data_IF_033554433834
#
_entry.id   IF_033554433834
#
_cell.length_a   1.000
_cell.length_b   1.000
_cell.length_c   1.000
_cell.angle_alpha   90.00
_cell.angle_beta   90.00
_cell.angle_gamma   90.00
#
_symmetry.space_group_name_H-M   'P 1'
#
loop_
_entity.id
_entity.type
_entity.pdbx_description
1 polymer ?
#
# COMPACT_ATOMS: atom_id res chain seq x y z
N UNK A 1 11.37 24.62 -5.50
CA UNK A 1 10.36 23.94 -5.20
C UNK A 1 9.83 25.23 -4.12
N UNK A 2 8.61 25.73 -4.53
CA UNK A 2 7.59 26.67 -3.63
C UNK A 2 7.36 25.90 -2.28
N UNK A 3 8.07 26.26 -1.20
CA UNK A 3 7.86 25.82 0.48
C UNK A 3 6.69 25.81 1.10
N UNK A 4 5.81 26.64 0.86
CA UNK A 4 4.35 27.27 0.79
C UNK A 4 3.12 26.39 1.18
N UNK A 5 3.27 25.15 1.24
CA UNK A 5 1.63 24.48 1.47
C UNK A 5 1.71 23.86 2.93
N UNK A 6 2.88 23.76 3.38
CA UNK A 6 2.97 22.92 4.70
C UNK A 6 3.69 23.44 5.78
N UNK A 7 3.28 24.65 6.51
CA UNK A 7 3.54 25.37 7.27
C UNK A 7 2.63 24.65 8.07
N UNK A 8 2.71 23.85 9.52
CA UNK A 8 2.54 23.10 10.20
C UNK A 8 1.60 24.38 11.26
N UNK A 9 0.54 23.81 11.95
CA UNK A 9 -0.21 24.79 12.93
C UNK A 9 0.93 25.92 13.77
N UNK A 10 1.90 25.01 14.05
CA UNK A 10 2.84 26.72 14.38
C UNK A 10 2.86 27.03 16.01
N UNK A 11 1.83 26.28 16.52
CA UNK A 11 1.58 26.87 17.47
C UNK A 11 2.38 26.26 18.91
N UNK A 12 3.13 25.63 18.79
CA UNK A 12 4.14 24.83 19.71
C UNK A 12 4.90 23.43 19.50
N UNK A 13 4.93 22.91 20.55
CA UNK A 13 5.59 21.62 20.40
C UNK A 13 4.31 20.61 20.35
N UNK A 14 4.69 19.51 19.33
CA UNK A 14 3.64 18.41 19.15
C UNK A 14 3.40 17.73 20.34
N UNK A 15 1.70 18.08 21.03
CA UNK A 15 1.30 17.47 22.32
C UNK A 15 1.99 16.15 22.44
N UNK A 16 1.73 15.72 23.78
CA UNK A 16 2.44 14.46 24.44
C UNK A 16 1.68 13.30 23.89
N UNK A 17 0.41 13.76 24.29
CA UNK A 17 -0.41 12.43 23.52
C UNK A 17 -0.63 12.05 22.00
N UNK A 18 0.07 12.57 21.47
CA UNK A 18 0.32 12.84 19.70
C UNK A 18 0.93 11.05 19.50
N UNK A 19 0.66 10.64 18.41
CA UNK A 19 1.31 9.54 18.22
C UNK A 19 2.54 9.75 17.13
N UNK A 20 3.61 10.28 18.08
CA UNK A 20 5.05 10.12 17.44
C UNK A 20 5.61 9.35 17.31
N UNK A 21 5.05 7.87 17.78
CA UNK A 21 5.78 6.74 16.97
C UNK A 21 7.61 6.38 18.15
N UNK A 22 7.21 7.44 19.44
CA UNK A 22 8.43 7.01 20.22
C UNK A 22 8.23 5.55 21.33
N UNK A 23 6.78 5.65 21.70
CA UNK A 23 6.28 4.62 22.41
C UNK A 23 6.24 3.33 21.23
N UNK A 24 5.81 2.24 21.85
CA UNK A 24 6.29 0.95 21.07
C UNK A 24 4.86 1.18 20.58
N UNK A 25 4.27 0.71 19.14
CA UNK A 25 2.87 0.62 17.99
C UNK A 25 3.26 -0.76 17.17
N UNK A 26 2.20 -1.45 17.05
CA UNK A 26 2.28 -2.01 16.03
C UNK A 26 1.51 -1.48 14.77
N UNK A 27 2.27 -1.66 13.74
CA UNK A 27 2.23 -1.65 11.91
C UNK A 27 1.76 -2.83 11.36
N UNK A 28 0.91 -2.73 10.55
CA UNK A 28 0.34 -4.03 9.36
C UNK A 28 1.98 -4.31 8.50
N UNK A 29 2.52 -5.46 8.34
CA UNK A 29 3.48 -5.58 7.71
C UNK A 29 3.62 -5.62 6.08
N UNK A 30 1.97 -5.57 5.70
CA UNK A 30 1.98 -5.60 4.35
C UNK A 30 0.75 -4.37 4.30
N UNK A 31 0.49 -3.59 2.75
CA UNK A 31 -0.17 -3.15 2.33
C UNK A 31 -2.16 -4.04 2.52
N UNK A 32 -2.81 -3.07 2.51
CA UNK A 32 -4.25 -3.84 2.12
C UNK A 32 -4.66 -4.48 0.88
N UNK A 33 -4.67 -5.78 0.88
CA UNK A 33 -4.94 -6.49 -0.53
C UNK A 33 -6.37 -6.03 -0.52
N UNK A 34 -6.30 -6.13 -2.10
CA UNK A 34 -7.86 -6.12 -3.00
C UNK A 34 -8.71 -7.06 -2.33
N UNK A 35 -8.46 -8.25 -2.08
CA UNK A 35 -9.37 -9.34 -1.09
C UNK A 35 -9.40 -9.34 0.56
N UNK A 36 -9.00 -8.80 1.42
CA UNK A 36 -8.99 -8.13 2.44
C UNK A 36 -10.20 -7.00 2.28
N UNK A 37 -9.81 -6.19 1.63
CA UNK A 37 -11.13 -4.63 1.29
C UNK A 37 -12.07 -5.12 0.69
N UNK A 38 -12.10 -6.25 0.08
CA UNK A 38 -13.44 -6.70 -0.70
C UNK A 38 -14.00 -7.32 0.45
N UNK A 39 -13.67 -8.19 1.22
CA UNK A 39 -14.19 -8.80 2.41
C UNK A 39 -14.27 -7.79 3.31
N UNK A 40 -14.23 -6.42 3.52
CA UNK A 40 -14.79 -5.32 4.43
C UNK A 40 -15.79 -5.00 3.67
N UNK A 41 -15.87 -5.07 2.44
CA UNK A 41 -16.99 -3.80 1.46
C UNK A 41 -17.94 -5.22 1.55
N UNK A 42 -17.60 -6.10 1.38
CA UNK A 42 -19.18 -6.96 1.50
C UNK A 42 -19.56 -7.31 2.74
N UNK A 43 -18.45 -6.76 4.07
CA UNK A 43 -19.63 -6.52 5.31
C UNK A 43 -20.48 -5.75 5.70
N UNK A 44 -20.24 -5.02 4.23
CA UNK A 44 -21.29 -3.01 4.85
C UNK A 44 -22.52 -3.56 3.90
N UNK A 45 -23.37 -2.70 4.62
CA UNK A 45 -24.97 -2.53 4.29
C UNK A 45 -25.79 -0.94 3.63
N UNK A 46 -26.54 -1.03 2.72
CA UNK A 46 -26.92 -0.03 2.53
C UNK A 46 -26.29 1.26 1.92
N UNK A 47 -26.01 2.34 1.85
CA UNK A 47 -25.46 3.36 0.78
C UNK A 47 -23.92 3.33 2.00
N UNK A 48 -23.61 3.07 2.76
CA UNK A 48 -22.09 2.79 3.00
C UNK A 48 -20.79 1.42 2.12
N UNK A 49 -21.91 0.60 1.61
CA UNK A 49 -21.44 -0.10 0.22
C UNK A 49 -21.24 0.61 -1.07
N UNK A 50 -21.91 1.63 -1.10
CA UNK A 50 -21.65 1.94 -2.41
C UNK A 50 -21.09 3.60 -2.02
N UNK A 51 -20.68 4.32 -1.46
CA UNK A 51 -19.86 5.10 -1.08
C UNK A 51 -18.73 4.53 -1.32
N UNK A 52 -17.96 3.38 -0.77
CA UNK A 52 -17.02 2.51 -0.31
C UNK A 52 -16.41 1.83 -1.59
N UNK A 53 -17.17 1.58 -2.68
CA UNK A 53 -16.90 1.06 -3.83
C UNK A 53 -16.43 1.84 -5.23
N UNK A 54 -15.42 1.70 -5.87
CA UNK A 54 -15.16 2.18 -7.14
C UNK A 54 -15.82 1.53 -7.83
N UNK A 55 -17.27 1.69 -8.51
CA UNK A 55 -17.48 1.38 -9.29
C UNK A 55 -16.92 0.98 -10.44
N UNK A 56 -16.45 2.56 -11.22
CA UNK A 56 -15.68 2.75 -12.45
C UNK A 56 -14.37 2.28 -12.61
N UNK A 57 -14.06 1.77 -11.51
CA UNK A 57 -12.50 0.70 -10.90
C UNK A 57 -12.46 -0.63 -11.56
N UNK A 58 -13.00 -1.41 -11.73
CA UNK A 58 -13.44 -2.46 -12.23
C UNK A 58 -12.59 -2.76 -13.65
N UNK A 59 -11.45 -3.72 -13.86
CA UNK A 59 -10.52 -3.80 -14.75
C UNK A 59 -9.93 -2.60 -15.63
N UNK A 60 -10.18 -1.26 -14.96
CA UNK A 60 -9.05 -0.32 -15.02
C UNK A 60 -7.94 -0.49 -14.07
N UNK A 61 -6.64 -0.26 -14.29
CA UNK A 61 -5.39 -0.08 -13.25
C UNK A 61 -5.08 -1.05 -12.52
N UNK A 62 -5.37 -2.41 -13.08
CA UNK A 62 -5.04 -3.67 -12.21
C UNK A 62 -6.16 -4.25 -11.05
N UNK A 63 -7.06 -2.95 -11.13
CA UNK A 63 -7.87 -3.68 -10.07
C UNK A 63 -9.12 -4.50 -10.43
N UNK A 64 -9.26 -5.47 -9.33
CA UNK A 64 -10.10 -6.77 -9.78
C UNK A 64 -11.49 -6.86 -9.07
N UNK A 65 -11.40 -6.04 -8.07
CA UNK A 65 -12.87 -5.89 -7.31
C UNK A 65 -13.92 -5.69 -8.36
N UNK A 66 -14.83 -6.86 -8.09
CA UNK A 66 -15.73 -7.21 -8.86
C UNK A 66 -16.92 -7.37 -8.40
N UNK A 67 -18.23 -6.90 -8.52
CA UNK A 67 -19.80 -7.17 -7.97
C UNK A 67 -20.69 -8.39 -8.38
N UNK A 68 -20.21 -9.87 -7.38
CA UNK A 68 -21.09 -11.00 -8.31
C UNK A 68 -22.22 -11.01 -8.05
N UNK A 69 -22.67 -11.79 -8.60
CA UNK A 69 -24.85 -11.59 -9.24
C UNK A 69 -24.87 -11.78 -7.54
N UNK A 70 -24.54 -12.67 -6.70
CA UNK A 70 -25.15 -13.17 -5.54
C UNK A 70 -24.55 -11.47 -4.68
N UNK A 71 -24.61 -10.07 -4.93
CA UNK A 71 -23.96 -9.46 -4.38
C UNK A 71 -23.15 -8.77 -3.67
N UNK A 72 -21.65 -10.16 -3.53
CA UNK A 72 -20.43 -9.99 -2.82
C UNK A 72 -19.41 -9.51 -3.64
N UNK A 73 -18.37 -8.42 -3.22
CA UNK A 73 -17.55 -7.71 -3.60
C UNK A 73 -16.39 -8.95 -3.62
N UNK A 74 -15.94 -9.78 -4.88
CA UNK A 74 -14.85 -10.67 -5.14
C UNK A 74 -13.78 -10.11 -5.29
N UNK A 75 -12.36 -10.11 -5.27
CA UNK A 75 -11.11 -9.79 -6.44
C UNK A 75 -10.90 -11.16 -6.77
N UNK A 76 -10.65 -10.88 -7.99
CA UNK A 76 -10.17 -11.85 -9.57
C UNK A 76 -8.34 -11.83 -8.64
N UNK A 77 -7.84 -11.18 -8.20
CA UNK A 77 -6.23 -11.58 -7.70
C UNK A 77 -6.49 -10.50 -6.12
N UNK A 78 -6.56 -11.06 -5.51
CA UNK A 78 -7.03 -11.06 -3.75
C UNK A 78 -5.64 -10.93 -3.22
N UNK A 79 -4.40 -11.38 -3.81
CA UNK A 79 -3.21 -10.83 -3.03
C UNK A 79 -2.74 -9.42 -3.47
N UNK A 80 -2.89 -8.83 -4.67
CA UNK A 80 -2.86 -7.62 -4.98
C UNK A 80 -3.06 -6.34 -4.26
N UNK A 81 -1.81 -5.46 -4.37
CA UNK A 81 -2.69 -4.14 -3.37
C UNK A 81 -3.58 -3.43 -3.98
N UNK A 82 -4.48 -2.76 -2.93
CA UNK A 82 -5.83 -2.38 -3.12
C UNK A 82 -5.28 -0.88 -3.43
N UNK A 83 -5.81 -0.32 -4.78
CA UNK A 83 -6.05 1.03 -5.01
C UNK A 83 -7.18 1.32 -5.21
N UNK A 84 -7.37 2.40 -5.91
CA UNK A 84 -8.55 3.09 -5.71
C UNK A 84 -9.51 3.20 -4.31
N UNK A 85 -8.45 3.66 -3.25
CA UNK A 85 -8.74 3.72 -1.86
C UNK A 85 -9.09 5.09 -1.58
N UNK A 86 -9.79 6.54 -1.07
CA UNK A 86 -10.04 7.10 -0.65
C UNK A 86 -9.47 7.27 1.15
N UNK A 87 -8.67 8.39 1.35
CA UNK A 87 -8.94 8.19 2.80
C UNK A 87 -9.52 7.55 3.82
N UNK A 88 -10.80 8.12 3.33
CA UNK A 88 -11.60 7.53 4.44
C UNK A 88 -12.18 6.59 4.21
N UNK A 89 -11.94 5.96 3.04
CA UNK A 89 -11.81 4.07 2.77
C UNK A 89 -11.02 3.38 3.49
N UNK A 90 -9.58 3.75 3.49
CA UNK A 90 -8.62 3.59 3.92
C UNK A 90 -8.59 3.50 6.17
N UNK A 91 -9.18 4.74 6.25
CA UNK A 91 -9.77 4.59 8.04
C UNK A 91 -10.86 3.76 8.50
N UNK A 92 -11.55 3.31 7.27
CA UNK A 92 -12.79 2.58 8.18
C UNK A 92 -12.73 1.38 7.72
N UNK A 93 -11.76 0.78 6.60
CA UNK A 93 -11.29 -0.70 6.54
C UNK A 93 -10.42 -0.84 8.21
N UNK A 94 -9.69 0.26 8.37
CA UNK A 94 -9.00 0.11 9.30
C UNK A 94 -9.61 0.09 11.10
N UNK A 95 -10.15 0.68 11.15
CA UNK A 95 -11.71 0.68 11.95
C UNK A 95 -12.27 -0.63 12.21
N UNK A 96 -12.47 -0.85 11.10
CA UNK A 96 -13.39 -2.05 10.94
C UNK A 96 -12.28 -3.85 11.30
N UNK A 97 -10.95 -3.68 10.58
CA UNK A 97 -10.10 -4.62 11.06
C UNK A 97 -9.98 -4.26 12.83
N UNK A 98 -10.01 -3.39 13.72
CA UNK A 98 -9.64 -3.08 14.67
C UNK A 98 -8.07 -2.12 14.74
N UNK A 99 -7.70 -1.30 13.63
CA UNK A 99 -6.97 -0.96 13.20
C UNK A 99 -7.04 0.08 13.12
N UNK A 100 -5.73 1.48 13.19
CA UNK A 100 -5.87 2.74 13.61
C UNK A 100 -4.75 2.82 12.38
N UNK A 101 -5.17 4.44 11.73
CA UNK A 101 -4.24 4.60 10.89
C UNK A 101 -2.80 5.26 11.03
N UNK A 102 -1.68 4.70 11.07
CA UNK A 102 -0.46 5.06 11.23
C UNK A 102 -0.06 6.86 11.63
N UNK A 103 0.39 7.74 12.54
CA UNK A 103 0.88 8.68 11.93
C UNK A 103 2.20 8.47 10.82
N UNK A 104 2.05 10.09 10.17
CA UNK A 104 3.41 10.06 9.31
C UNK A 104 4.75 9.64 10.01
N UNK A 105 4.99 10.24 11.69
CA UNK A 105 6.28 9.97 12.02
C UNK A 105 6.42 8.39 12.70
N UNK A 106 5.02 8.13 12.78
CA UNK A 106 5.69 6.38 12.91
C UNK A 106 5.27 5.38 11.74
N UNK A 107 4.77 6.16 10.23
CA UNK A 107 5.15 5.49 9.81
C UNK A 107 6.69 5.61 8.97
N UNK A 108 7.24 6.83 9.12
CA UNK A 108 8.53 7.22 8.71
C UNK A 108 9.58 6.15 9.61
N UNK A 109 9.50 6.37 11.10
CA UNK A 109 10.18 5.29 11.72
C UNK A 109 10.01 3.66 11.56
N UNK A 110 8.88 3.39 11.09
CA UNK A 110 8.35 1.99 10.95
C UNK A 110 9.23 1.42 9.23
N UNK A 111 9.31 2.56 8.42
CA UNK A 111 10.03 2.55 7.07
C UNK A 111 11.37 2.12 6.95
N UNK A 112 12.35 2.94 7.82
CA UNK A 112 13.89 3.06 8.34
C UNK A 112 14.21 1.80 9.30
N UNK A 113 13.00 1.34 10.34
CA UNK A 113 13.79 0.44 11.23
C UNK A 113 14.26 1.05 11.83
N UNK A 114 15.39 0.08 12.96
CA UNK A 114 16.12 -0.19 14.29
C UNK A 114 17.49 0.92 13.99
N UNK A 115 17.66 1.13 12.51
CA UNK A 115 19.22 1.85 12.12
C UNK A 115 19.46 3.22 12.02
N UNK A 116 20.42 3.71 12.21
CA UNK A 116 20.91 5.25 12.33
C UNK A 116 20.37 5.90 10.85
N UNK A 117 19.74 7.02 10.93
CA UNK A 117 19.21 7.87 9.82
C UNK A 117 20.66 8.42 8.85
N UNK A 118 20.66 7.98 7.24
CA UNK A 118 21.50 8.03 6.20
C UNK A 118 20.84 9.10 5.54
N UNK A 119 21.29 10.04 5.01
CA UNK A 119 21.15 10.91 3.94
C UNK A 119 20.87 10.26 2.49
N UNK A 120 19.35 10.30 1.72
CA UNK A 120 19.31 10.16 0.70
C UNK A 120 19.05 8.33 0.59
N UNK A 121 18.98 7.76 1.84
CA UNK A 121 18.86 6.19 1.91
C UNK A 121 17.21 5.56 1.88
N UNK A 122 16.69 4.18 1.22
CA UNK A 122 16.02 4.20 1.14
C UNK A 122 15.54 3.22 1.97
N UNK A 123 14.05 2.77 2.61
CA UNK A 123 13.27 1.66 3.06
C UNK A 123 14.68 0.67 3.14
N UNK A 124 15.18 -0.05 1.55
CA UNK A 124 15.82 -1.08 1.83
C UNK A 124 17.05 -0.69 2.00
N UNK A 125 17.45 0.20 2.60
CA UNK A 125 19.20 0.28 2.96
C UNK A 125 20.07 0.57 2.20
N UNK A 126 19.82 0.99 1.04
CA UNK A 126 20.64 1.28 0.17
C UNK A 126 20.35 2.95 -0.42
N UNK A 127 21.42 3.78 -1.43
CA UNK A 127 20.98 4.42 -2.00
C UNK A 127 20.58 4.35 -3.43
N UNK A 128 20.77 3.23 -3.84
CA UNK A 128 20.80 2.87 -5.26
C UNK A 128 19.10 2.34 -5.49
N UNK A 129 19.07 3.16 -6.54
CA UNK A 129 17.78 2.71 -7.19
C UNK A 129 17.69 2.21 -8.80
N UNK A 130 16.71 1.43 -8.76
CA UNK A 130 16.56 0.38 -9.86
C UNK A 130 15.29 0.16 -10.13
N UNK A 131 14.71 0.76 -11.85
CA UNK A 131 13.63 0.83 -12.15
C UNK A 131 12.69 -0.03 -12.40
N UNK A 132 11.79 -0.57 -12.04
CA UNK A 132 10.87 -1.66 -12.22
C UNK A 132 9.93 -1.45 -14.04
N UNK A 133 10.57 -2.37 -14.92
CA UNK A 133 9.67 -2.29 -16.15
C UNK A 133 9.45 -3.23 -16.69
N UNK A 134 9.21 -4.82 -15.71
CA UNK A 134 8.74 -5.82 -16.19
C UNK A 134 8.46 -6.96 -15.02
N UNK A 135 7.74 -7.54 -15.00
CA UNK A 135 7.05 -8.17 -13.94
C UNK A 135 7.31 -9.53 -14.17
N UNK A 136 8.12 -10.79 -13.94
CA UNK A 136 7.99 -12.01 -14.04
C UNK A 136 6.76 -13.03 -13.77
N UNK A 137 6.86 -13.49 -13.68
CA UNK A 137 6.21 -15.11 -13.38
C UNK A 137 4.84 -14.61 -13.02
N UNK A 138 4.15 -13.97 -13.60
CA UNK A 138 2.94 -13.36 -13.27
C UNK A 138 1.54 -13.84 -13.29
N UNK A 139 1.28 -15.35 -14.23
CA UNK A 139 0.40 -16.01 -14.95
C UNK A 139 -0.19 -16.84 -13.88
N UNK A 140 0.97 -17.48 -12.86
CA UNK A 140 0.18 -18.18 -11.91
C UNK A 140 0.50 -18.36 -10.29
N UNK A 141 1.21 -17.69 -9.74
CA UNK A 141 1.64 -17.60 -8.42
C UNK A 141 2.64 -16.59 -7.50
N UNK A 142 3.15 -16.11 -8.51
CA UNK A 142 4.12 -14.37 -7.70
C UNK A 142 4.63 -13.67 -8.92
N UNK A 143 3.97 -12.40 -8.52
CA UNK A 143 4.75 -11.17 -9.29
C UNK A 143 6.27 -11.01 -8.86
N UNK A 144 7.17 -10.95 -9.56
CA UNK A 144 8.91 -10.38 -9.18
C UNK A 144 8.82 -9.38 -9.90
N UNK A 145 9.30 -8.00 -9.43
CA UNK A 145 9.87 -6.87 -10.03
C UNK A 145 11.19 -7.25 -10.59
N UNK A 146 11.20 -6.68 -11.55
CA UNK A 146 12.69 -6.89 -12.47
C UNK A 146 13.78 -5.45 -11.71
N UNK A 147 12.93 -4.92 -10.69
CA UNK A 147 14.06 -4.03 -10.11
C UNK A 147 13.86 -3.51 -8.55
N UNK A 148 13.93 -2.60 -8.10
CA UNK A 148 13.75 -2.29 -6.52
C UNK A 148 12.48 -1.40 -6.51
N UNK A 149 12.08 -0.32 -7.70
CA UNK A 149 10.86 0.42 -7.29
C UNK A 149 10.53 0.75 -8.84
N UNK A 150 9.32 1.20 -8.56
CA UNK A 150 8.37 1.70 -9.70
C UNK A 150 8.48 3.03 -9.54
N UNK A 151 9.64 3.81 -10.46
CA UNK A 151 8.90 5.34 -10.68
C UNK A 151 8.94 6.16 -11.48
N UNK A 152 9.50 7.66 -11.97
CA UNK A 152 9.08 8.42 -12.99
C UNK A 152 7.64 8.84 -13.04
N UNK A 153 6.52 8.39 -12.70
CA UNK A 153 4.76 8.91 -13.28
C UNK A 153 4.78 8.30 -14.67
N UNK A 154 5.80 7.88 -15.36
CA UNK A 154 5.69 7.42 -17.07
C UNK A 154 4.69 6.33 -16.69
N UNK A 155 3.55 7.06 -17.61
CA UNK A 155 2.41 6.09 -17.71
C UNK A 155 3.22 4.58 -18.95
N UNK A 156 4.39 4.36 -18.18
CA UNK A 156 4.73 2.82 -18.72
C UNK A 156 3.75 1.79 -18.05
N UNK A 157 3.02 0.93 -18.37
CA UNK A 157 2.25 -0.79 -17.86
C UNK A 157 3.98 -1.28 -18.10
N UNK A 158 3.16 -1.94 -16.87
CA UNK A 158 4.46 -3.25 -16.34
C UNK A 158 4.40 -3.94 -17.62
N UNK A 159 5.40 -4.53 -18.24
CA UNK A 159 5.44 -5.72 -19.40
C UNK A 159 5.62 -6.94 -18.41
N UNK A 160 5.14 -8.19 -19.10
CA UNK A 160 5.35 -9.36 -18.81
C UNK A 160 4.60 -10.27 -17.80
N UNK A 161 2.99 -9.51 -17.26
CA UNK A 161 2.02 -9.55 -16.58
C UNK A 161 0.64 -9.71 -17.39
N UNK A 162 0.01 -9.65 -16.71
CA UNK A 162 -1.18 -9.12 -17.19
C UNK A 162 -1.62 -7.90 -17.24
N UNK A 163 -1.27 -7.35 -18.72
CA UNK A 163 -0.47 -6.28 -19.23
C UNK A 163 -1.90 -5.26 -18.50
N UNK A 164 -1.10 -4.13 -17.91
CA UNK A 164 -1.37 -2.89 -17.15
C UNK A 164 -0.84 -2.34 -16.38
N UNK A 165 -1.31 -0.97 -15.80
CA UNK A 165 -1.09 0.26 -15.04
C UNK A 165 -2.14 -0.36 -13.57
N UNK A 166 -1.35 0.06 -12.33
CA UNK A 166 -1.47 -0.20 -11.41
C UNK A 166 -1.13 -1.37 -10.49
N UNK A 167 -1.59 -1.52 -9.08
CA UNK A 167 -0.56 -1.96 -8.37
C UNK A 167 -0.02 -3.46 -8.49
N UNK A 168 0.75 -4.33 -7.57
CA UNK A 168 1.77 -5.48 -7.67
C UNK A 168 1.57 -6.28 -6.59
N UNK A 169 1.30 -7.50 -6.51
CA UNK A 169 1.59 -8.15 -4.99
C UNK A 169 2.39 -8.04 -4.47
N UNK A 170 1.76 -7.39 -2.65
CA UNK A 170 2.80 -6.78 -1.94
C UNK A 170 4.17 -7.33 -1.73
N UNK A 171 4.54 -9.24 -2.37
CA UNK A 171 5.82 -8.97 -1.98
C UNK A 171 6.19 -9.03 -3.41
N UNK A 172 6.12 -8.25 -4.40
CA UNK A 172 6.73 -8.54 -5.63
C UNK A 172 8.29 -7.69 -5.45
N UNK A 173 8.52 -6.92 -4.92
CA UNK A 173 9.50 -5.59 -4.27
C UNK A 173 10.72 -6.82 -3.72
N UNK A 174 10.43 -7.78 -3.21
CA UNK A 174 10.80 -8.50 -2.28
C UNK A 174 12.25 -8.68 -3.17
N UNK A 175 13.25 -8.36 -3.04
CA UNK A 175 14.99 -8.52 -3.83
C UNK A 175 15.24 -10.12 -3.50
N UNK A 176 15.56 -11.30 -4.22
CA UNK A 176 15.35 -12.64 -4.30
C UNK A 176 16.88 -12.42 -3.24
N UNK A 177 16.56 -12.60 -2.20
CA UNK A 177 17.68 -12.76 -1.31
C UNK A 177 17.67 -11.47 0.05
N UNK A 178 16.86 -11.50 1.05
CA UNK A 178 16.79 -10.55 2.19
C UNK A 178 16.99 -9.07 2.33
N UNK A 179 15.93 -8.51 3.28
CA UNK A 179 16.37 -9.00 5.13
C UNK A 179 14.95 -9.35 5.70
N UNK A 180 13.67 -9.29 5.18
CA UNK A 180 12.16 -9.39 6.23
C UNK A 180 12.04 -10.59 6.26
N UNK A 181 13.15 -12.02 5.87
CA UNK A 181 12.63 -12.89 6.58
C UNK A 181 13.35 -13.17 8.00
N UNK A 182 12.92 -13.25 8.98
CA UNK A 182 13.32 -13.84 10.20
C UNK A 182 14.10 -15.08 9.96
N UNK A 183 15.38 -15.27 9.66
CA UNK A 183 15.51 -16.34 10.04
C UNK A 183 15.48 -17.36 11.44
N UNK A 184 14.77 -18.53 11.04
CA UNK A 184 14.51 -19.24 12.55
C UNK A 184 16.16 -18.81 13.77
#
# INVERSE_FOLDING_TARGET
YQADLATGDGEGPIPAEFPKGYAGFYAMRRQVTQGEYATFISSLSGEAITYRYPYDGEGNNRFTIHRAAGGQRLATRPRRACNFLAWADGAAWACWAGLRPLSELEYEKACRGPLPALADEYAWGTTSLAVTSVLLGADEHREVASGNAQIDNSYRPLAGAVQGRGPVDDDSFVAAGQPFAHQP
#
